data_IF_239651941085
#
_entry.id   IF_239651941085
#
_cell.length_a   1.000
_cell.length_b   1.000
_cell.length_c   1.000
_cell.angle_alpha   90.00
_cell.angle_beta   90.00
_cell.angle_gamma   90.00
#
_symmetry.space_group_name_H-M   'P 1'
#
loop_
_entity.id
_entity.type
_entity.pdbx_description
1 polymer ?
#
# COMPACT_ATOMS: atom_id res chain seq x y z
N UNK A 1 -13.52 1.72 3.48
CA UNK A 1 -13.83 2.47 2.40
C UNK A 1 -11.85 3.14 2.93
N UNK A 2 -11.06 2.68 3.32
CA UNK A 2 -9.88 2.88 3.56
C UNK A 2 -8.86 2.14 2.99
N UNK A 3 -9.43 1.10 1.97
CA UNK A 3 -8.16 0.45 0.93
C UNK A 3 -7.43 1.26 0.46
N UNK A 4 -6.26 1.17 0.30
CA UNK A 4 -4.96 1.16 -0.21
C UNK A 4 -4.69 2.49 -0.10
N UNK A 5 -5.64 3.46 0.79
CA UNK A 5 -5.27 4.45 1.50
C UNK A 5 -4.25 4.78 2.44
N UNK A 6 -4.29 3.84 3.46
CA UNK A 6 -2.54 3.80 3.78
C UNK A 6 -1.45 3.92 3.57
N UNK A 7 -1.46 2.93 2.44
CA UNK A 7 0.24 3.73 1.41
C UNK A 7 -0.20 4.85 0.32
N UNK A 8 -1.43 5.25 -0.17
CA UNK A 8 -1.99 6.05 -0.90
C UNK A 8 -1.41 7.47 -0.28
N UNK A 9 -1.38 7.69 0.73
CA UNK A 9 -1.63 9.12 1.37
C UNK A 9 0.02 9.34 1.63
N UNK A 10 1.01 7.90 1.78
CA UNK A 10 2.22 8.29 2.06
C UNK A 10 2.91 8.29 0.25
N UNK A 11 2.47 7.87 -0.30
CA UNK A 11 2.67 8.26 -1.99
C UNK A 11 2.29 9.83 -2.27
N UNK A 12 1.38 10.08 -1.83
CA UNK A 12 1.05 11.77 -1.84
C UNK A 12 1.91 12.68 -0.93
N UNK A 13 2.63 12.50 0.34
CA UNK A 13 3.05 12.88 0.90
C UNK A 13 4.59 12.97 0.66
N UNK A 14 5.34 11.81 -0.04
CA UNK A 14 6.51 11.69 -0.79
C UNK A 14 6.87 12.56 -2.00
N UNK A 15 5.84 12.59 -3.06
CA UNK A 15 5.50 13.44 -4.00
C UNK A 15 5.35 14.63 -3.78
N UNK A 16 5.07 15.48 -2.34
CA UNK A 16 4.45 16.62 -2.05
C UNK A 16 3.13 16.79 -2.68
N UNK A 17 2.41 16.15 -3.25
CA UNK A 17 1.02 16.26 -3.74
C UNK A 17 0.65 17.03 -5.06
N UNK A 18 1.91 16.99 -5.80
CA UNK A 18 2.06 17.52 -7.00
C UNK A 18 2.47 16.47 -8.12
N UNK A 19 2.65 15.47 -8.11
CA UNK A 19 2.88 14.03 -9.36
C UNK A 19 1.72 13.37 -9.38
N UNK A 20 0.95 12.99 -8.60
CA UNK A 20 -0.34 12.28 -8.32
C UNK A 20 -1.45 13.15 -8.02
N UNK A 21 -2.52 12.72 -8.20
CA UNK A 21 -3.78 12.57 -7.69
C UNK A 21 -4.29 11.63 -7.09
N UNK A 22 -5.46 12.17 -5.96
CA UNK A 22 -5.82 11.07 -4.92
C UNK A 22 -6.13 9.88 -5.26
N UNK A 23 -7.29 9.83 -6.26
CA UNK A 23 -7.30 8.38 -6.55
C UNK A 23 -6.15 7.59 -7.36
N UNK A 24 -5.56 8.28 -8.31
CA UNK A 24 -4.23 7.55 -8.94
C UNK A 24 -2.81 7.31 -7.69
N UNK A 25 -2.89 8.28 -6.94
CA UNK A 25 -2.39 7.45 -5.30
C UNK A 25 -3.40 6.42 -4.77
N UNK A 26 -4.29 6.42 -4.43
CA UNK A 26 -4.98 5.43 -3.98
C UNK A 26 -4.60 4.11 -4.58
N UNK A 27 -4.56 4.25 -6.01
CA UNK A 27 -4.30 3.04 -6.86
C UNK A 27 -3.37 2.11 -6.82
N UNK A 28 -2.45 2.94 -6.83
CA UNK A 28 -0.50 2.40 -6.97
C UNK A 28 -0.66 2.09 -4.83
N UNK A 29 -1.61 2.63 -3.80
CA UNK A 29 -2.03 2.08 -2.53
C UNK A 29 -2.60 0.52 -2.54
N UNK A 30 -3.59 0.08 -3.39
CA UNK A 30 -4.29 -0.68 -3.51
C UNK A 30 -2.96 -1.89 -4.17
N UNK A 31 -2.33 -1.25 -4.94
CA UNK A 31 -1.83 -2.32 -5.39
C UNK A 31 -0.44 -2.85 -4.17
N UNK A 32 0.01 -2.10 -3.48
CA UNK A 32 0.50 -2.35 -2.46
C UNK A 32 0.23 -2.84 -1.11
N UNK A 33 -1.51 -2.76 -0.99
CA UNK A 33 -1.72 -3.31 0.29
C UNK A 33 -2.13 -4.92 -0.63
N UNK A 34 -1.92 -5.05 -1.68
CA UNK A 34 -2.47 -6.55 -2.32
C UNK A 34 -1.33 -7.01 -2.31
N UNK A 35 0.01 -6.50 -2.36
CA UNK A 35 1.26 -7.18 -1.81
C UNK A 35 1.37 -8.03 -0.61
N UNK A 36 0.90 -6.81 0.44
CA UNK A 36 1.17 -7.12 1.51
C UNK A 36 0.10 -8.00 1.85
N UNK A 37 -1.40 -8.16 1.47
CA UNK A 37 -1.70 -8.92 1.91
C UNK A 37 -1.64 -10.56 1.22
N UNK A 38 -1.00 -10.59 0.00
CA UNK A 38 -0.18 -11.56 -0.25
C UNK A 38 0.67 -12.61 0.55
N UNK A 39 1.66 -11.52 1.01
CA UNK A 39 2.90 -11.85 1.82
C UNK A 39 2.30 -12.88 3.40
N UNK A 40 0.91 -12.30 3.19
CA UNK A 40 0.24 -12.77 4.71
C UNK A 40 -0.21 -13.74 4.51
N UNK A 41 -0.69 -13.90 3.05
CA UNK A 41 -1.50 -15.35 2.59
C UNK A 41 -2.83 -15.05 2.90
N UNK A 42 -3.33 -13.81 3.06
CA UNK A 42 -4.77 -13.03 2.46
C UNK A 42 -5.13 -12.79 0.99
N UNK A 43 -4.50 -13.49 0.70
CA UNK A 43 -4.89 -12.46 -0.84
C UNK A 43 -4.03 -13.56 -1.86
N UNK A 44 -4.53 -13.82 -3.18
CA UNK A 44 -3.31 -14.36 -3.52
C UNK A 44 -3.38 -13.40 -5.22
N UNK A 45 -1.81 -13.86 -6.12
CA UNK A 45 -1.26 -13.15 -6.96
C UNK A 45 -2.36 -13.22 -8.39
N UNK A 46 -3.20 -14.39 -8.43
CA UNK A 46 -4.11 -13.96 -9.76
C UNK A 46 -4.79 -13.22 -8.89
N UNK A 47 -5.69 -12.38 -8.03
CA UNK A 47 -6.81 -11.85 -7.55
C UNK A 47 -5.68 -10.17 -7.54
N UNK A 48 -4.67 -10.36 -6.92
CA UNK A 48 -4.07 -8.72 -7.21
C UNK A 48 -3.87 -8.52 -8.57
N UNK A 49 -3.25 -9.50 -9.63
CA UNK A 49 -3.55 -9.22 -11.13
C UNK A 49 -4.81 -8.72 -11.59
N UNK A 50 -5.80 -9.19 -11.56
CA UNK A 50 -6.93 -8.69 -11.84
C UNK A 50 -7.16 -7.86 -11.61
N UNK A 51 -7.13 -7.23 -10.17
CA UNK A 51 -7.16 -5.79 -9.75
C UNK A 51 -6.35 -4.88 -10.52
N UNK A 52 -4.60 -5.38 -10.65
CA UNK A 52 -4.11 -4.35 -11.29
C UNK A 52 -4.40 -4.01 -12.56
N UNK A 53 -5.46 -5.10 -13.87
CA UNK A 53 -5.89 -5.33 -14.94
C UNK A 53 -6.61 -3.96 -14.95
N UNK A 54 -8.02 -4.24 -13.53
CA UNK A 54 -8.75 -3.46 -13.73
C UNK A 54 -8.60 -1.86 -13.28
N UNK A 55 -7.56 -1.22 -13.02
CA UNK A 55 -6.72 0.15 -12.53
C UNK A 55 -5.98 0.37 -14.03
N UNK A 56 -5.22 -0.69 -14.33
CA UNK A 56 -5.09 -0.67 -15.75
C UNK A 56 -5.84 0.21 -16.89
N UNK A 57 -7.13 -0.49 -17.23
CA UNK A 57 -8.19 -0.45 -17.79
C UNK A 57 -8.70 0.98 -17.58
N UNK A 58 -8.92 1.42 -15.96
CA UNK A 58 -9.37 2.74 -15.51
C UNK A 58 -8.46 3.97 -16.27
N UNK A 59 -7.18 3.59 -16.43
CA UNK A 59 -5.84 4.54 -16.76
C UNK A 59 -5.16 5.09 -15.56
N UNK A 60 -5.16 4.15 -14.39
CA UNK A 60 -5.13 4.79 -13.18
C UNK A 60 -3.17 4.68 -12.88
N UNK A 61 -2.52 4.90 -12.36
CA UNK A 61 -1.45 4.07 -12.23
C UNK A 61 -1.06 3.19 -11.20
N UNK A 62 -0.08 2.10 -11.48
CA UNK A 62 0.06 1.00 -10.58
C UNK A 62 1.39 1.06 -10.22
N UNK A 63 2.19 1.50 -10.44
CA UNK A 63 3.80 1.35 -9.97
C UNK A 63 4.22 3.10 -9.11
N UNK A 64 4.94 2.73 -8.14
CA UNK A 64 5.66 3.52 -7.72
C UNK A 64 7.02 3.18 -7.04
N UNK A 65 8.12 3.71 -7.39
CA UNK A 65 9.74 3.68 -7.03
C UNK A 65 9.57 4.41 -5.19
N UNK A 66 9.95 3.38 -4.57
CA UNK A 66 10.21 3.89 -3.33
C UNK A 66 11.26 4.46 -3.57
N UNK A 67 11.68 5.39 -2.74
CA UNK A 67 13.17 5.96 -2.97
C UNK A 67 13.69 5.29 -1.20
N UNK A 68 13.08 5.57 -0.32
CA UNK A 68 13.21 4.83 1.29
C UNK A 68 12.46 4.32 1.71
N UNK A 69 12.39 3.03 2.09
CA UNK A 69 11.69 2.13 2.50
C UNK A 69 11.86 2.65 3.63
N UNK A 70 12.64 3.08 4.81
CA UNK A 70 12.79 2.87 6.17
C UNK A 70 11.90 4.58 6.17
N UNK A 71 12.18 5.36 5.45
CA UNK A 71 11.53 6.90 5.25
C UNK A 71 9.73 6.51 5.47
N UNK A 72 9.49 5.98 4.04
CA UNK A 72 8.60 5.25 3.68
C UNK A 72 7.37 4.55 4.59
N UNK A 73 8.23 3.85 5.35
CA UNK A 73 7.65 3.11 6.61
C UNK A 73 7.07 4.36 7.90
N UNK A 74 8.08 4.69 8.07
CA UNK A 74 8.27 6.20 9.22
C UNK A 74 6.65 6.78 9.00
N UNK A 75 6.54 7.31 7.59
CA UNK A 75 5.40 7.82 7.02
C UNK A 75 3.77 7.43 7.78
N UNK A 76 3.80 5.62 7.69
CA UNK A 76 2.58 5.43 8.45
C UNK A 76 1.81 5.84 9.67
N UNK A 77 3.25 6.19 10.27
CA UNK A 77 2.90 7.00 11.86
C UNK A 77 3.01 8.07 11.98
N UNK A 78 3.17 8.99 11.00
CA UNK A 78 2.99 10.75 11.06
C UNK A 78 1.13 10.70 10.99
N UNK A 79 0.29 10.19 9.86
CA UNK A 79 -0.80 10.04 9.64
C UNK A 79 -2.07 9.91 11.03
N UNK A 80 -0.92 9.10 12.41
CA UNK A 80 -1.96 8.70 13.11
C UNK A 80 -0.94 9.00 14.48
N UNK A 81 -0.33 9.95 14.38
CA UNK A 81 0.07 11.01 15.46
C UNK A 81 -0.43 10.84 16.95
N UNK A 82 -1.70 9.96 17.04
CA UNK A 82 -2.86 10.43 17.87
C UNK A 82 -2.37 8.74 18.88
N UNK A 83 -1.97 7.68 18.29
CA UNK A 83 -2.16 6.65 19.42
C UNK A 83 -0.73 5.93 18.88
N UNK A 84 0.52 5.93 19.71
CA UNK A 84 1.49 4.80 20.56
C UNK A 84 0.68 3.53 20.19
N UNK A 85 0.51 3.09 19.21
CA UNK A 85 -0.14 2.19 18.60
C UNK A 85 -0.17 1.43 17.22
N UNK A 86 -0.13 0.10 17.10
CA UNK A 86 -0.08 -0.74 15.68
C UNK A 86 -0.24 -0.14 14.78
N UNK A 87 0.01 0.11 13.54
CA UNK A 87 -0.64 0.34 12.37
C UNK A 87 -1.73 -0.40 11.98
N UNK A 88 -2.76 0.21 11.77
CA UNK A 88 -3.65 -0.97 11.16
C UNK A 88 -3.70 -0.62 9.76
N UNK A 89 -3.53 -1.70 9.18
CA UNK A 89 -3.75 -1.95 7.80
C UNK A 89 -5.57 -2.45 7.26
N UNK A 90 -6.06 -2.09 6.26
CA UNK A 90 -6.76 -2.80 5.58
C UNK A 90 -6.49 -3.36 4.22
N UNK A 91 -6.34 -4.73 4.09
CA UNK A 91 -6.52 -5.58 3.36
C UNK A 91 -7.42 -6.44 2.89
N UNK A 92 -7.43 -6.88 1.82
CA UNK A 92 -8.00 -7.81 0.85
C UNK A 92 -7.91 -9.41 1.99
N UNK A 93 -9.05 -10.13 2.18
CA UNK A 93 -9.08 -11.41 2.32
C UNK A 93 -9.75 -12.38 1.33
N UNK A 94 -8.75 -12.37 0.12
CA UNK A 94 -10.19 -12.89 -1.40
C UNK A 94 -10.61 -11.52 -1.39
N UNK A 95 -11.45 -12.21 -2.85
CA UNK A 95 -12.38 -11.15 -3.41
C UNK A 95 -13.49 -10.73 -2.81
N UNK A 96 -13.42 -9.45 -2.63
CA UNK A 96 -14.65 -8.83 -1.70
C UNK A 96 -14.94 -9.11 -0.98
N UNK A 97 -13.60 -9.52 0.13
CA UNK A 97 -13.67 -9.34 1.71
C UNK A 97 -12.14 -8.72 1.86
N UNK A 98 -12.79 -8.11 3.04
CA UNK A 98 -11.19 -7.75 3.78
C UNK A 98 -10.93 -7.40 5.05
N UNK A 99 -10.13 -7.93 5.72
CA UNK A 99 -9.79 -7.90 7.03
C UNK A 99 -8.69 -6.73 7.32
N UNK A 100 -8.68 -6.06 8.59
CA UNK A 100 -8.17 -5.31 9.29
C UNK A 100 -7.06 -5.93 10.23
N UNK A 101 -5.98 -5.81 9.81
CA UNK A 101 -4.98 -6.27 10.34
C UNK A 101 -4.04 -5.31 11.11
N UNK A 102 -3.97 -5.84 12.25
CA UNK A 102 -2.52 -5.11 12.88
C UNK A 102 -1.39 -5.71 13.47
N UNK A 103 -0.53 -4.85 14.24
CA UNK A 103 0.48 -5.66 15.01
C UNK A 103 1.30 -6.35 13.60
N UNK A 104 1.23 -5.60 12.39
CA UNK A 104 2.28 -6.35 11.39
C UNK A 104 4.13 -6.34 11.61
N UNK A 105 4.90 -7.32 11.94
CA UNK A 105 6.04 -7.25 11.56
C UNK A 105 6.49 -6.15 10.65
N UNK A 106 7.40 -5.46 11.58
CA UNK A 106 7.91 -4.25 10.57
C UNK A 106 9.21 -4.69 9.41
N UNK A 107 9.34 -5.71 10.17
CA UNK A 107 10.08 -6.56 8.46
C UNK A 107 9.74 -6.65 7.52
N UNK A 108 8.59 -7.82 7.66
CA UNK A 108 7.22 -7.76 6.71
C UNK A 108 7.14 -6.85 5.67
N UNK A 109 6.62 -6.00 6.62
CA UNK A 109 6.26 -4.49 5.71
C UNK A 109 7.15 -3.98 4.82
N UNK A 110 8.20 -3.95 5.48
CA UNK A 110 9.73 -3.13 4.77
C UNK A 110 10.36 -4.43 3.28
N UNK A 111 10.12 -5.55 3.37
CA UNK A 111 10.09 -6.33 2.88
C UNK A 111 9.45 -6.38 1.63
N UNK A 112 7.85 -6.50 2.02
CA UNK A 112 7.03 -5.63 0.37
C UNK A 112 7.40 -4.57 0.04
N UNK A 113 7.64 -3.32 1.13
CA UNK A 113 7.83 -2.07 0.44
C UNK A 113 9.41 -1.97 0.19
N UNK A 114 10.66 -2.92 0.18
CA UNK A 114 11.32 -3.11 -0.60
C UNK A 114 11.34 -3.53 -2.04
N UNK A 115 9.90 -4.14 -2.23
CA UNK A 115 10.13 -5.12 -4.05
C UNK A 115 9.40 -3.56 -4.29
N UNK A 116 9.10 -2.82 -4.35
CA UNK A 116 8.58 -1.60 -5.15
C UNK A 116 9.70 -0.07 -4.72
N UNK A 117 11.33 -0.43 -4.38
CA UNK A 117 11.78 0.09 -4.41
C UNK A 117 12.98 0.29 -5.72
N UNK A 118 13.74 1.22 -5.35
CA UNK A 118 14.89 1.19 -6.43
C UNK A 118 15.75 -0.16 -6.80
N UNK A 119 15.85 -0.80 -7.57
CA UNK A 119 16.59 -1.63 -8.31
C UNK A 119 17.76 -1.11 -7.61
N UNK A 120 19.06 -1.59 -7.43
CA UNK A 120 20.25 -1.08 -7.15
C UNK A 120 21.23 -1.89 -8.21
#
# INVERSE_FOLDING_TARGET
LNYGHTFGHVVENETNYTTFLHGEAVAIGMVMANALAIELGLFTQEAAEEVKVLLDKASLPTEYVIKDVDDFYEHFFLDKKSARGSIKFILPQGMGNYEMVSDIDESVVKKVLSRFGEEE
#
